data_IF_854435670078
#
_entry.id   IF_854435670078
#
_cell.length_a   1.000
_cell.length_b   1.000
_cell.length_c   1.000
_cell.angle_alpha   90.00
_cell.angle_beta   90.00
_cell.angle_gamma   90.00
#
_symmetry.space_group_name_H-M   'P 1'
#
loop_
_entity.id
_entity.type
_entity.pdbx_description
1 polymer ?
#
# COMPACT_ATOMS: atom_id res chain seq x y z
N UNK A 1 19.49 0.69 4.02
CA UNK A 1 20.78 1.21 3.07
C UNK A 1 19.35 1.66 2.09
N UNK A 2 19.09 0.77 1.21
CA UNK A 2 18.49 0.51 0.06
C UNK A 2 17.14 1.24 -0.02
N UNK A 3 16.56 1.39 1.03
CA UNK A 3 15.15 2.28 1.09
C UNK A 3 15.68 3.78 0.94
N UNK A 4 15.95 4.18 1.52
CA UNK A 4 16.14 5.58 1.76
C UNK A 4 17.31 6.34 0.13
N UNK A 5 17.94 5.08 -0.63
CA UNK A 5 18.21 5.59 -2.20
C UNK A 5 17.23 5.40 -3.05
N UNK A 6 16.18 4.68 -2.84
CA UNK A 6 14.78 4.40 -3.65
C UNK A 6 14.18 5.60 -3.14
N UNK A 7 13.99 5.78 -1.91
CA UNK A 7 13.13 7.27 -1.67
C UNK A 7 13.41 8.45 -2.45
N UNK A 8 15.12 8.50 -1.92
CA UNK A 8 15.91 9.52 -2.74
C UNK A 8 15.64 9.45 -3.90
N UNK A 9 15.57 9.05 -4.96
CA UNK A 9 15.15 8.80 -6.22
C UNK A 9 13.91 8.84 -6.88
N UNK A 10 13.13 8.91 -6.28
CA UNK A 10 11.40 8.27 -6.26
C UNK A 10 11.20 10.09 -5.90
N UNK A 11 12.19 10.76 -5.59
CA UNK A 11 11.78 11.90 -4.47
C UNK A 11 12.38 13.07 -5.59
N UNK A 12 13.62 13.16 -6.49
CA UNK A 12 14.02 13.36 -7.35
C UNK A 12 13.33 13.61 -8.81
N UNK A 13 12.85 12.18 -8.99
CA UNK A 13 11.65 12.27 -10.08
C UNK A 13 10.65 12.74 -9.73
N UNK A 14 10.08 12.70 -8.73
CA UNK A 14 9.03 13.53 -8.19
C UNK A 14 8.81 15.42 -8.43
N UNK A 15 10.19 15.57 -8.09
CA UNK A 15 10.42 16.76 -8.22
C UNK A 15 10.29 17.25 -9.88
N UNK A 16 11.28 16.70 -10.93
CA UNK A 16 11.34 16.97 -11.73
C UNK A 16 9.95 17.21 -12.46
N UNK A 17 8.64 15.84 -12.23
CA UNK A 17 7.36 16.71 -12.70
C UNK A 17 6.51 17.41 -12.72
N UNK A 18 6.71 18.77 -11.85
CA UNK A 18 6.52 20.12 -11.68
C UNK A 18 6.82 20.59 -12.26
N UNK A 19 8.56 20.31 -12.80
CA UNK A 19 9.35 21.43 -13.60
C UNK A 19 8.84 21.42 -14.82
N UNK A 20 8.88 19.94 -15.44
CA UNK A 20 7.97 19.84 -16.99
C UNK A 20 6.74 19.89 -17.89
N UNK A 21 5.75 20.62 -16.61
CA UNK A 21 4.99 21.22 -16.66
C UNK A 21 4.51 21.71 -17.85
N UNK A 22 5.29 23.11 -18.19
CA UNK A 22 5.46 23.85 -19.25
C UNK A 22 5.78 22.98 -20.54
N UNK A 23 5.69 21.87 -20.75
CA UNK A 23 5.41 21.29 -22.03
C UNK A 23 4.22 20.46 -22.23
N UNK A 24 3.14 21.31 -22.61
CA UNK A 24 1.67 20.67 -22.75
C UNK A 24 1.69 19.10 -23.69
N UNK A 25 1.91 18.17 -23.38
CA UNK A 25 1.69 16.61 -23.66
C UNK A 25 2.63 15.58 -22.97
N UNK A 26 3.80 16.04 -22.79
CA UNK A 26 4.48 14.77 -22.29
C UNK A 26 4.52 14.81 -20.88
N UNK A 27 4.05 15.75 -19.66
CA UNK A 27 3.92 15.92 -18.50
C UNK A 27 3.18 14.63 -17.43
N UNK A 28 1.98 14.60 -18.08
CA UNK A 28 1.18 13.59 -17.95
C UNK A 28 1.54 12.13 -17.87
N UNK A 29 2.29 12.01 -18.66
CA UNK A 29 2.94 10.45 -19.23
C UNK A 29 4.11 10.77 -17.99
N UNK A 30 4.62 10.97 -18.11
CA UNK A 30 6.21 10.90 -17.34
C UNK A 30 5.74 11.26 -15.69
N UNK A 31 4.56 12.08 -15.20
CA UNK A 31 4.30 11.45 -13.73
C UNK A 31 3.51 10.36 -13.46
N UNK A 32 3.02 9.90 -14.19
CA UNK A 32 2.42 8.12 -14.37
C UNK A 32 3.53 7.22 -14.24
N UNK A 33 4.55 7.37 -14.98
CA UNK A 33 5.96 6.83 -14.82
C UNK A 33 6.73 7.12 -13.30
N UNK A 34 6.73 8.18 -12.68
CA UNK A 34 7.08 8.64 -11.64
C UNK A 34 6.11 7.38 -10.51
N UNK A 35 4.94 7.49 -10.69
CA UNK A 35 3.85 7.15 -9.69
C UNK A 35 4.27 6.20 -9.90
N UNK A 36 4.40 5.26 -10.82
CA UNK A 36 4.63 3.35 -11.67
C UNK A 36 5.94 2.93 -10.85
N UNK A 37 7.19 4.06 -10.84
CA UNK A 37 8.19 3.36 -10.47
C UNK A 37 8.22 3.41 -9.08
N UNK A 38 7.77 4.42 -8.46
CA UNK A 38 7.46 4.37 -6.54
C UNK A 38 6.54 3.59 -6.31
N UNK A 39 5.63 3.17 -6.45
CA UNK A 39 4.71 2.14 -6.42
C UNK A 39 5.75 0.42 -6.75
N UNK A 40 6.65 0.05 -7.76
CA UNK A 40 7.08 -0.81 -7.72
C UNK A 40 8.28 -0.61 -6.52
N UNK A 41 9.02 0.62 -5.97
CA UNK A 41 10.07 0.60 -5.29
C UNK A 41 9.19 -0.01 -3.92
N UNK A 42 8.08 0.94 -3.62
CA UNK A 42 7.72 0.54 -2.31
C UNK A 42 7.41 -1.16 -2.11
N UNK A 43 6.50 -1.30 -3.17
CA UNK A 43 6.53 -3.16 -3.52
C UNK A 43 7.80 -3.92 -3.09
N UNK A 44 9.05 -3.44 -3.54
CA UNK A 44 10.21 -4.30 -3.70
C UNK A 44 10.56 -3.87 -1.75
N UNK A 45 10.78 -3.12 -2.00
CA UNK A 45 10.76 -2.90 -0.26
C UNK A 45 10.27 -3.34 0.72
N UNK A 46 8.85 -3.84 0.84
CA UNK A 46 8.18 -4.71 1.61
C UNK A 46 8.26 -6.12 1.57
N UNK A 47 8.50 -6.72 0.22
CA UNK A 47 8.41 -8.44 -0.04
C UNK A 47 9.46 -8.79 1.06
N UNK A 48 10.77 -8.17 1.11
CA UNK A 48 11.56 -9.13 2.33
C UNK A 48 11.10 -8.85 3.65
N UNK A 49 10.15 -8.11 3.99
CA UNK A 49 9.67 -8.44 5.64
C UNK A 49 8.61 -8.73 5.65
N UNK A 50 7.48 -8.96 4.31
CA UNK A 50 6.99 -10.03 4.06
C UNK A 50 7.19 -11.31 4.42
N UNK A 51 8.08 -11.65 3.37
CA UNK A 51 8.63 -12.59 3.39
C UNK A 51 9.62 -13.34 4.27
N UNK A 52 9.96 -12.39 5.31
CA UNK A 52 10.46 -12.66 6.92
C UNK A 52 9.04 -13.40 7.60
N UNK A 53 8.45 -12.60 7.26
CA UNK A 53 7.21 -12.86 8.44
C UNK A 53 5.98 -14.02 8.13
N UNK A 54 5.79 -14.43 7.17
CA UNK A 54 5.37 -15.44 6.34
C UNK A 54 5.83 -16.89 6.70
N UNK A 55 7.20 -16.73 6.90
CA UNK A 55 8.64 -17.73 7.13
C UNK A 55 8.35 -18.22 8.62
N UNK A 56 8.45 -16.58 9.35
CA UNK A 56 7.98 -16.91 10.70
C UNK A 56 6.89 -17.48 11.34
N UNK A 57 5.78 -16.99 10.44
CA UNK A 57 4.42 -17.87 11.22
C UNK A 57 4.32 -19.13 10.92
N UNK A 58 4.73 -20.06 9.30
CA UNK A 58 4.77 -20.97 9.16
C UNK A 58 4.42 -22.49 10.11
N UNK A 59 3.66 -23.04 10.07
CA UNK A 59 3.79 -23.90 11.25
C UNK A 59 3.49 -23.71 12.35
N UNK A 60 3.07 -22.79 12.42
CA UNK A 60 2.37 -21.74 14.02
C UNK A 60 0.82 -21.21 14.35
N UNK A 61 0.87 -21.49 15.40
CA UNK A 61 -1.09 -20.92 15.34
C UNK A 61 -1.15 -19.69 14.53
N UNK A 62 -0.34 -18.87 14.46
CA UNK A 62 -0.34 -17.58 14.00
C UNK A 62 -0.29 -17.51 11.96
N UNK A 63 0.00 -18.50 11.78
CA UNK A 63 0.05 -18.31 9.94
C UNK A 63 -1.49 -17.81 9.68
N UNK A 64 -2.84 -18.11 10.02
CA UNK A 64 -3.88 -17.52 9.88
C UNK A 64 -4.06 -16.34 10.28
N UNK A 65 -3.23 -15.75 10.44
CA UNK A 65 -3.30 -14.11 11.63
C UNK A 65 -2.15 -13.37 10.45
N UNK A 66 -1.27 -14.04 10.33
CA UNK A 66 -0.51 -13.86 9.38
C UNK A 66 -0.38 -13.07 7.91
N UNK A 67 -1.39 -14.59 7.40
CA UNK A 67 -2.31 -14.25 6.32
C UNK A 67 -3.29 -12.86 6.39
N UNK A 68 -4.40 -12.76 7.34
CA UNK A 68 -4.85 -11.57 7.46
C UNK A 68 -4.19 -10.58 7.17
N UNK A 69 -3.34 -10.55 8.31
CA UNK A 69 -2.38 -9.05 8.57
C UNK A 69 -2.18 -8.59 6.49
N UNK A 70 -1.22 -9.57 6.49
CA UNK A 70 -0.88 -9.54 5.40
C UNK A 70 -1.68 -8.87 3.81
N UNK A 71 -2.87 -9.54 3.52
CA UNK A 71 -4.12 -8.76 3.18
C UNK A 71 -4.30 -7.86 3.70
N UNK A 72 -4.01 -7.11 4.69
CA UNK A 72 -5.08 -5.44 4.71
C UNK A 72 -3.86 -4.94 4.72
N UNK A 73 -2.30 -5.18 4.91
CA UNK A 73 -1.22 -4.76 4.48
C UNK A 73 -1.23 -4.24 2.81
N UNK A 74 -1.55 -5.62 1.87
CA UNK A 74 -1.72 -5.19 0.71
C UNK A 74 -2.79 -4.37 0.27
N UNK A 75 -4.01 -4.38 0.38
CA UNK A 75 -5.22 -3.47 0.50
C UNK A 75 -4.46 -2.18 0.82
N UNK A 76 -3.73 -1.74 1.65
CA UNK A 76 -3.33 -0.59 2.36
C UNK A 76 -2.32 0.01 0.93
N UNK A 77 -1.90 -0.34 0.49
CA UNK A 77 -0.78 -0.37 -0.25
C UNK A 77 -1.37 0.25 -1.40
N UNK A 78 -2.50 -1.00 -2.34
CA UNK A 78 -3.04 -0.74 -3.43
C UNK A 78 -3.76 0.41 -3.69
N UNK A 79 -4.45 0.61 -2.00
CA UNK A 79 -5.45 2.05 -2.06
C UNK A 79 -4.49 3.41 -2.16
N UNK A 80 -3.42 3.67 -1.47
CA UNK A 80 -2.60 4.22 -1.81
C UNK A 80 -1.61 4.09 -3.15
N UNK A 81 -1.22 3.53 -3.83
CA UNK A 81 -0.89 3.90 -5.12
C UNK A 81 -1.75 4.18 -5.94
N UNK A 82 -3.05 3.18 -5.82
CA UNK A 82 -4.04 4.27 -6.97
C UNK A 82 -5.00 5.41 -6.55
N UNK A 83 -4.84 5.91 -5.54
CA UNK A 83 -5.42 6.54 -5.00
C UNK A 83 -3.84 8.08 -5.63
N UNK A 84 -3.11 7.68 -5.31
CA UNK A 84 -2.33 8.94 -5.69
C UNK A 84 -2.00 8.89 -7.49
N UNK A 85 -1.85 7.58 -8.06
CA UNK A 85 -2.27 7.82 -9.63
C UNK A 85 -3.72 8.43 -9.88
N UNK A 86 -4.51 8.21 -9.29
CA UNK A 86 -5.62 9.16 -9.56
C UNK A 86 -5.38 10.99 -8.89
N UNK A 87 -4.89 11.28 -8.25
CA UNK A 87 -4.60 12.63 -8.33
C UNK A 87 -3.44 13.54 -9.00
N UNK A 88 -2.45 12.29 -9.18
CA UNK A 88 -1.55 12.72 -10.49
C UNK A 88 -2.35 13.05 -11.77
N UNK A 89 -3.52 12.63 -11.79
CA UNK A 89 -4.04 12.66 -13.61
C UNK A 89 -5.26 13.92 -13.42
N UNK A 90 -5.35 14.46 -11.59
CA UNK A 90 -6.17 15.20 -11.65
C UNK A 90 -7.40 14.83 -11.13
N UNK A 91 -7.96 13.77 -10.97
CA UNK A 91 -9.54 13.34 -10.52
C UNK A 91 -9.23 12.76 -8.94
N UNK A 92 -9.21 14.18 -8.01
CA UNK A 92 -9.32 13.70 -6.73
C UNK A 92 -10.27 13.24 -6.15
N UNK A 93 -11.56 13.27 -6.64
CA UNK A 93 -12.78 12.52 -6.31
C UNK A 93 -12.78 11.14 -6.11
N UNK A 94 -11.96 10.93 -7.34
CA UNK A 94 -11.66 9.19 -7.37
C UNK A 94 -10.77 8.86 -6.41
N UNK A 95 -9.61 9.78 -6.16
CA UNK A 95 -9.04 9.48 -5.09
C UNK A 95 -9.60 9.02 -3.61
N UNK A 96 -9.86 9.94 -3.77
CA UNK A 96 -10.78 9.61 -2.05
C UNK A 96 -11.95 9.21 -1.74
N UNK A 97 -13.10 8.25 -2.96
CA UNK A 97 -13.50 7.33 -3.08
C UNK A 97 -12.24 5.76 -2.97
N UNK A 98 -11.29 5.84 -3.81
CA UNK A 98 -10.91 4.42 -4.06
C UNK A 98 -10.38 5.12 -2.18
N UNK A 99 -9.87 5.85 -1.47
CA UNK A 99 -9.10 5.69 -0.39
C UNK A 99 -10.74 5.24 0.82
N UNK A 100 -11.65 5.82 0.71
CA UNK A 100 -12.87 5.08 1.23
C UNK A 100 -13.11 3.85 1.16
N UNK A 101 -13.08 3.67 0.43
CA UNK A 101 -12.98 2.15 -0.07
C UNK A 101 -11.63 1.32 0.33
N UNK A 102 -10.91 1.44 0.89
CA UNK A 102 -9.47 0.71 1.20
C UNK A 102 -9.55 0.59 2.32
N UNK A 103 -10.08 1.62 3.39
CA UNK A 103 -10.24 1.58 4.76
C UNK A 103 -11.60 1.18 5.05
N UNK A 104 -12.25 0.41 4.31
CA UNK A 104 -13.89 -0.06 4.77
C UNK A 104 -13.23 -1.77 4.44
N UNK A 105 -12.61 -1.89 3.30
CA UNK A 105 -11.85 -3.36 3.33
C UNK A 105 -11.12 -3.97 4.19
N UNK A 106 -9.93 -3.01 4.56
CA UNK A 106 -9.19 -3.19 5.50
C UNK A 106 -10.29 -3.61 7.11
N UNK A 107 -10.95 -2.60 7.20
CA UNK A 107 -12.30 -2.88 8.58
C UNK A 107 -12.64 -4.28 8.36
N UNK A 108 -13.34 -4.82 7.47
CA UNK A 108 -14.42 -5.91 6.93
C UNK A 108 -13.51 -7.23 6.81
N UNK A 109 -11.78 -7.06 6.62
CA UNK A 109 -10.80 -8.04 7.20
C UNK A 109 -10.43 -8.70 8.23
N UNK A 110 -10.32 -6.76 8.88
CA UNK A 110 -9.91 -7.34 10.44
C UNK A 110 -11.70 -7.85 11.19
N UNK A 111 -12.29 -7.45 10.75
CA UNK A 111 -13.16 -8.57 11.34
C UNK A 111 -13.51 -9.85 11.94
N UNK A 112 -12.98 -10.61 11.29
CA UNK A 112 -12.80 -12.22 11.64
C UNK A 112 -11.75 -12.32 13.10
N UNK A 113 -10.85 -11.25 12.81
CA UNK A 113 -9.81 -11.13 13.64
C UNK A 113 -10.12 -10.63 15.09
N UNK A 114 -11.06 -9.64 15.20
CA UNK A 114 -12.13 -9.68 16.16
C UNK A 114 -13.09 -10.50 16.75
N UNK A 115 -13.50 -11.08 16.24
CA UNK A 115 -14.39 -12.13 16.57
C UNK A 115 -13.73 -13.46 17.09
N UNK A 116 -12.42 -13.75 16.78
CA UNK A 116 -11.51 -14.94 17.18
C UNK A 116 -11.23 -13.98 18.72
N UNK A 117 -11.31 -12.76 18.63
CA UNK A 117 -10.53 -12.76 20.21
C UNK A 117 -11.53 -12.92 21.04
N UNK A 118 -12.70 -12.05 20.70
CA UNK A 118 -13.59 -12.38 21.46
C UNK A 118 -14.26 -13.19 22.00
N UNK A 119 -14.37 -14.75 21.49
CA UNK A 119 -14.37 -15.63 21.29
C UNK A 119 -13.62 -16.25 22.24
N UNK A 120 -12.32 -15.81 22.18
CA UNK A 120 -10.94 -16.60 23.20
C UNK A 120 -11.35 -15.91 24.58
N UNK A 121 -11.68 -14.68 24.53
CA UNK A 121 -12.30 -13.94 25.88
C UNK A 121 -13.20 -14.40 26.72
N UNK A 122 -14.41 -14.67 25.86
CA UNK A 122 -15.61 -15.28 26.20
C UNK A 122 -15.34 -17.21 26.75
N UNK A 123 -14.39 -17.71 26.73
CA UNK A 123 -13.75 -19.01 26.80
C UNK A 123 -13.12 -19.10 27.95
N UNK A 124 -13.08 -18.13 28.53
CA UNK A 124 -11.98 -17.80 29.80
C UNK A 124 -12.61 -17.34 31.15
N UNK A 125 -14.85 -16.82 30.75
CA UNK A 125 -15.25 -17.13 31.87
C UNK A 125 -16.22 -17.99 31.69
#
# INVERSE_FOLDING_TARGET
>A
MTTLKICGAALLCAAAVPILREMKGISALLSAAVAIMAAAAAIASIYPSVSFLVAAAEGTAFESYAAILLKAIGIGYCTVITSDACRATGADTAASGIELLGRAEILLISLPLITELLSGIAGLI
#
